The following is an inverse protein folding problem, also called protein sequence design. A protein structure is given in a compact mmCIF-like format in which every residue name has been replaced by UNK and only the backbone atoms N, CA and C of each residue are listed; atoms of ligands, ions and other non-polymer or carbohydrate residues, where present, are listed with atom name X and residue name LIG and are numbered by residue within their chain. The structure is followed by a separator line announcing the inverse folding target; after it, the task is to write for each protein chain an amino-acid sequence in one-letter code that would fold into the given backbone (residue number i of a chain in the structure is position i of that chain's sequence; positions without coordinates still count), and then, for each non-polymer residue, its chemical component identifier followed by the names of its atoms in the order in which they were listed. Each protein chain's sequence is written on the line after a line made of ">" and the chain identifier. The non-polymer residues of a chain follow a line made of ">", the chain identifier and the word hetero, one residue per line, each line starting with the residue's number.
data_IF_505153627071
#
_entry.id   IF_505153627071
#
_cell.length_a   1.000
_cell.length_b   1.000
_cell.length_c   1.000
_cell.angle_alpha   90.00
_cell.angle_beta   90.00
_cell.angle_gamma   90.00
#
_symmetry.space_group_name_H-M   'P 1'
#
loop_
_entity.id
_entity.type
_entity.pdbx_description
1 polymer ?
#
# COMPACT_ATOMS: atom_id res chain seq x y z
N UNK A 1 -3.09 0.73 -18.68
CA UNK A 1 -1.48 1.36 -17.95
C UNK A 1 -1.14 2.63 -17.44
N UNK A 2 -1.34 3.30 -18.80
CA UNK A 2 -0.94 4.63 -19.25
C UNK A 2 -1.49 5.59 -18.11
N UNK A 3 -3.21 5.44 -18.27
CA UNK A 3 -3.99 5.84 -17.51
C UNK A 3 -4.24 5.81 -16.20
N UNK A 4 -3.40 4.83 -15.61
CA UNK A 4 -3.24 4.29 -14.23
C UNK A 4 -2.52 5.22 -13.86
N UNK A 5 -0.99 5.40 -14.17
CA UNK A 5 -0.10 6.17 -14.20
C UNK A 5 0.33 7.26 -13.50
N UNK A 6 -1.24 8.22 -14.52
CA UNK A 6 -1.25 9.89 -14.06
C UNK A 6 -1.89 9.79 -12.51
N UNK A 7 -2.75 8.79 -12.00
CA UNK A 7 -3.31 8.41 -10.76
C UNK A 7 -2.85 8.64 -9.95
N UNK A 8 -1.55 8.89 -10.20
CA UNK A 8 -0.22 8.40 -9.02
C UNK A 8 1.09 9.38 -9.47
N UNK A 9 0.82 10.31 -10.06
CA UNK A 9 1.82 11.45 -9.55
C UNK A 9 0.63 12.39 -9.01
N UNK A 10 0.46 12.83 -7.98
CA UNK A 10 0.03 13.61 -6.93
C UNK A 10 0.70 14.71 -6.60
N UNK A 11 0.17 15.76 -5.78
CA UNK A 11 0.45 16.36 -5.05
C UNK A 11 1.01 16.09 -3.40
N UNK A 12 2.29 16.52 -3.16
CA UNK A 12 2.34 16.25 -1.46
C UNK A 12 0.93 16.58 -0.54
N UNK A 13 0.75 15.94 -0.33
CA UNK A 13 -0.36 16.08 0.95
C UNK A 13 0.51 15.62 1.98
N UNK A 14 0.88 14.48 2.44
CA UNK A 14 1.37 13.85 3.51
C UNK A 14 2.23 15.29 4.65
N UNK A 15 1.81 14.78 5.72
CA UNK A 15 2.44 16.15 6.56
C UNK A 15 4.16 15.58 6.75
N UNK A 16 4.31 14.52 6.72
CA UNK A 16 5.27 13.69 7.46
C UNK A 16 6.51 14.09 6.19
N UNK A 17 6.43 14.44 4.89
CA UNK A 17 7.09 14.37 3.79
C UNK A 17 7.82 15.64 3.72
N UNK A 18 7.78 16.81 4.50
CA UNK A 18 9.17 17.84 4.85
C UNK A 18 9.98 17.51 6.00
N UNK A 19 9.90 16.82 7.17
CA UNK A 19 10.40 16.05 7.78
C UNK A 19 11.73 15.39 7.48
N UNK A 20 11.03 14.03 6.12
CA UNK A 20 11.55 13.53 5.45
C UNK A 20 12.44 13.78 4.88
N UNK A 21 12.35 15.62 3.85
CA UNK A 21 13.32 15.46 3.32
C UNK A 21 14.42 16.35 3.64
N UNK A 22 14.02 16.79 5.35
CA UNK A 22 14.75 17.44 6.05
C UNK A 22 15.81 16.60 6.82
N UNK A 23 15.61 15.42 6.78
CA UNK A 23 16.30 14.57 7.77
C UNK A 23 17.55 13.50 6.34
N UNK A 24 16.71 13.65 5.53
CA UNK A 24 17.74 13.39 4.41
C UNK A 24 18.64 14.15 3.83
N UNK A 25 18.39 15.64 4.12
CA UNK A 25 19.10 16.94 3.77
C UNK A 25 20.57 16.40 4.65
N UNK A 26 19.95 16.12 5.85
CA UNK A 26 21.22 16.61 7.22
C UNK A 26 21.72 15.13 6.91
N UNK A 27 21.49 14.21 6.55
CA UNK A 27 22.33 13.02 6.28
C UNK A 27 22.93 12.95 5.18
N UNK A 28 22.97 14.00 4.01
CA UNK A 28 23.66 14.07 3.32
C UNK A 28 24.74 15.27 3.53
N UNK A 29 24.38 15.81 4.18
CA UNK A 29 25.53 16.95 4.48
C UNK A 29 26.47 16.48 5.60
N UNK A 30 25.73 15.61 6.60
CA UNK A 30 26.54 15.52 7.56
C UNK A 30 27.37 13.81 7.55
N UNK A 31 27.44 12.80 6.27
CA UNK A 31 27.60 11.48 6.05
C UNK A 31 27.41 10.17 6.95
N UNK A 32 26.35 10.70 7.43
CA UNK A 32 25.63 9.30 8.71
C UNK A 32 24.18 9.86 9.35
N UNK A 33 23.79 9.10 10.27
CA UNK A 33 22.29 8.31 10.70
C UNK A 33 22.48 9.46 11.93
N UNK A 34 21.54 10.01 12.32
CA UNK A 34 21.21 10.96 13.44
C UNK A 34 20.84 10.05 14.85
N UNK A 35 22.23 9.58 15.59
CA UNK A 35 21.86 9.56 16.93
C UNK A 35 20.40 9.31 17.77
N UNK A 36 20.27 10.73 17.56
CA UNK A 36 19.50 11.12 18.45
C UNK A 36 18.50 12.29 17.50
N UNK A 37 17.32 12.20 18.18
CA UNK A 37 16.06 13.30 17.36
C UNK A 37 16.61 14.59 17.51
N UNK A 38 16.66 15.08 16.08
CA UNK A 38 17.20 16.69 15.53
C UNK A 38 15.99 17.68 15.76
N UNK A 39 15.20 17.16 15.40
CA UNK A 39 13.86 17.87 15.53
C UNK A 39 12.81 18.60 16.36
N UNK A 40 13.08 17.76 17.69
CA UNK A 40 12.06 17.63 18.86
C UNK A 40 12.65 18.46 19.75
N UNK A 41 12.44 19.51 20.11
CA UNK A 41 12.73 20.37 21.16
C UNK A 41 12.57 19.65 22.74
N UNK A 42 10.69 19.96 22.78
CA UNK A 42 10.43 19.27 23.73
C UNK A 42 10.69 17.55 24.81
N UNK A 43 11.82 16.94 23.39
CA UNK A 43 11.98 15.58 24.16
C UNK A 43 13.44 15.33 23.32
N UNK A 44 14.55 16.45 24.13
CA UNK A 44 15.68 16.58 23.36
C UNK A 44 16.65 15.74 23.74
N UNK A 45 17.54 15.07 23.19
CA UNK A 45 17.78 13.53 23.20
C UNK A 45 17.63 12.17 23.27
N UNK A 46 16.30 12.42 22.18
CA UNK A 46 15.24 11.22 22.26
C UNK A 46 16.34 10.10 21.27
N UNK A 47 16.03 8.89 21.69
CA UNK A 47 17.01 8.05 20.43
C UNK A 47 15.97 7.52 19.54
N UNK A 48 16.71 8.08 18.48
CA UNK A 48 16.43 8.18 16.83
C UNK A 48 16.61 6.68 16.28
N UNK A 49 15.61 5.49 15.86
CA UNK A 49 16.40 4.82 15.18
C UNK A 49 15.15 4.95 13.71
N UNK A 50 16.23 5.24 12.72
CA UNK A 50 15.18 5.96 11.70
C UNK A 50 15.26 4.33 10.60
N UNK A 51 14.08 4.50 10.53
CA UNK A 51 13.54 2.84 9.68
C UNK A 51 13.64 3.28 8.41
N UNK A 52 13.89 3.99 8.02
CA UNK A 52 13.27 4.71 6.02
C UNK A 52 14.50 5.49 5.78
N UNK A 53 15.74 5.27 6.39
CA UNK A 53 16.69 6.44 6.33
C UNK A 53 17.07 6.61 4.49
N UNK A 54 17.39 5.37 3.92
CA UNK A 54 17.68 5.14 2.48
C UNK A 54 16.61 6.03 1.43
N UNK A 55 15.48 5.63 2.20
CA UNK A 55 14.13 6.48 1.49
C UNK A 55 14.44 7.66 1.46
N UNK A 56 14.82 8.14 2.38
CA UNK A 56 14.58 9.43 3.14
C UNK A 56 15.86 10.42 2.08
N UNK A 57 17.17 9.85 2.08
CA UNK A 57 18.42 10.24 1.45
C UNK A 57 17.63 10.56 -0.40
N UNK A 58 16.86 9.40 -0.84
CA UNK A 58 16.80 8.87 -1.88
C UNK A 58 15.28 10.21 -2.30
N UNK A 59 14.95 10.71 -1.20
CA UNK A 59 13.70 11.64 -1.35
C UNK A 59 14.84 13.04 -1.42
N UNK A 60 15.49 13.23 -0.71
CA UNK A 60 16.58 14.31 -0.52
C UNK A 60 16.51 14.36 -2.40
N UNK A 61 17.49 13.37 -2.35
CA UNK A 61 18.55 13.71 -3.99
C UNK A 61 17.66 13.68 -4.82
N UNK A 62 16.33 13.47 -4.88
CA UNK A 62 15.60 13.45 -5.91
C UNK A 62 14.76 15.28 -6.57
N UNK A 63 14.20 15.54 -5.00
CA UNK A 63 13.40 16.74 -4.74
C UNK A 63 14.61 18.32 -4.79
N UNK A 64 16.07 17.75 -4.25
CA UNK A 64 16.98 18.89 -4.38
C UNK A 64 17.03 19.08 -5.86
N UNK A 65 16.98 18.37 -6.72
CA UNK A 65 17.11 18.35 -8.25
C UNK A 65 16.09 19.07 -8.56
N UNK A 66 14.80 18.35 -8.69
CA UNK A 66 14.04 18.19 -9.55
C UNK A 66 12.36 18.93 -8.65
N UNK A 67 12.49 19.10 -7.25
CA UNK A 67 11.06 19.85 -6.60
C UNK A 67 10.46 18.45 -5.73
N UNK A 68 9.46 19.23 -5.65
CA UNK A 68 8.21 18.22 -5.43
C UNK A 68 7.92 17.89 -6.61
N UNK A 69 7.46 18.46 -7.86
CA UNK A 69 7.00 17.49 -8.86
C UNK A 69 7.91 16.02 -9.09
N UNK A 70 9.23 16.32 -8.79
CA UNK A 70 9.77 14.94 -9.62
C UNK A 70 9.84 13.97 -8.10
N UNK A 71 9.39 14.49 -7.08
CA UNK A 71 9.27 13.73 -6.19
C UNK A 71 7.74 12.92 -6.45
N UNK A 72 6.93 13.23 -6.44
CA UNK A 72 5.14 13.02 -7.33
C UNK A 72 5.58 12.22 -8.44
N UNK A 73 6.50 11.99 -9.49
CA UNK A 73 7.07 11.37 -10.45
C UNK A 73 7.44 10.11 -9.79
N UNK A 74 8.78 10.51 -8.84
CA UNK A 74 9.55 9.52 -8.68
C UNK A 74 8.47 8.06 -7.44
N UNK A 75 7.61 8.58 -7.12
CA UNK A 75 6.69 7.37 -6.11
C UNK A 75 5.53 7.02 -7.09
N UNK A 76 4.93 7.88 -8.14
CA UNK A 76 4.21 7.63 -9.22
C UNK A 76 4.60 6.06 -9.50
N UNK A 77 6.04 6.40 -10.18
CA UNK A 77 7.06 5.53 -10.75
C UNK A 77 6.75 3.89 -9.84
N UNK A 78 7.00 4.00 -8.85
CA UNK A 78 7.35 3.13 -7.73
C UNK A 78 5.87 2.43 -7.80
N UNK A 79 4.96 3.24 -7.60
CA UNK A 79 3.64 2.37 -7.50
C UNK A 79 2.84 2.20 -8.79
N UNK A 80 3.29 2.81 -10.01
CA UNK A 80 3.20 2.27 -11.11
C UNK A 80 3.94 0.78 -11.44
N UNK A 81 5.29 0.71 -10.98
CA UNK A 81 5.86 -0.99 -11.19
C UNK A 81 4.87 -1.59 -10.35
N UNK A 82 4.30 -1.41 -8.94
CA UNK A 82 3.56 -2.14 -7.93
C UNK A 82 2.18 -2.76 -9.01
N UNK A 83 1.71 -1.87 -9.57
CA UNK A 83 0.30 -2.48 -10.71
C UNK A 83 0.85 -3.30 -11.92
N UNK A 84 2.42 -2.53 -12.04
CA UNK A 84 2.61 -3.40 -13.35
C UNK A 84 2.98 -4.94 -13.08
N UNK A 85 3.47 -5.11 -12.12
CA UNK A 85 3.74 -6.75 -11.32
C UNK A 85 2.26 -7.46 -11.31
N UNK A 86 1.16 -6.54 -10.58
CA UNK A 86 -0.45 -6.93 -10.63
C UNK A 86 -0.82 -7.58 -11.93
N UNK A 87 -0.21 -6.44 -13.01
CA UNK A 87 -0.72 -6.68 -14.39
C UNK A 87 0.24 -7.75 -14.90
N UNK A 88 0.91 -8.34 -14.66
CA UNK A 88 2.00 -9.55 -14.46
C UNK A 88 1.42 -10.82 -14.39
N UNK A 89 0.59 -10.79 -13.21
CA UNK A 89 0.32 -12.07 -12.49
C UNK A 89 -1.40 -12.48 -13.37
N UNK A 90 -1.68 -11.76 -14.06
CA UNK A 90 -2.69 -11.17 -14.87
C UNK A 90 -2.86 -11.32 -16.29
N UNK A 91 -1.68 -11.84 -16.77
CA UNK A 91 -1.45 -11.03 -17.85
C UNK A 91 -1.70 -11.83 -19.31
N UNK A 92 -2.34 -13.66 -18.82
CA UNK A 92 -2.87 -14.20 -19.43
C UNK A 92 -4.72 -13.90 -19.56
N UNK A 93 -5.41 -13.42 -19.00
CA UNK A 93 -6.65 -12.95 -18.53
C UNK A 93 -7.40 -12.18 -19.50
N UNK A 94 -8.77 -12.27 -19.63
CA UNK A 94 -9.51 -11.21 -20.62
C UNK A 94 -9.16 -9.75 -20.08
N UNK A 95 -8.74 -8.98 -21.08
CA UNK A 95 -8.81 -7.54 -21.35
C UNK A 95 -8.98 -6.29 -20.59
N UNK A 96 -10.78 -6.74 -20.82
CA UNK A 96 -11.33 -5.68 -19.88
C UNK A 96 -11.58 -6.11 -18.58
N UNK A 97 -11.06 -7.90 -18.68
CA UNK A 97 -11.74 -8.07 -17.00
C UNK A 97 -10.20 -7.78 -15.93
N UNK A 98 -9.35 -7.91 -16.73
CA UNK A 98 -7.74 -7.59 -16.12
C UNK A 98 -7.81 -5.43 -16.07
N UNK A 99 -8.37 -5.19 -17.30
CA UNK A 99 -8.42 -3.45 -17.05
C UNK A 99 -9.16 -2.85 -15.51
N UNK A 100 -10.58 -3.62 -16.25
CA UNK A 100 -11.59 -3.56 -14.58
C UNK A 100 -10.97 -3.52 -13.46
N UNK A 101 -10.20 -4.59 -12.83
CA UNK A 101 -10.15 -4.99 -11.87
C UNK A 101 -8.71 -4.26 -11.14
N UNK A 102 -7.89 -3.84 -12.13
CA UNK A 102 -6.53 -2.88 -11.93
C UNK A 102 -6.96 -1.41 -11.81
N UNK A 103 -7.93 -1.10 -12.70
CA UNK A 103 -8.59 -0.06 -12.71
C UNK A 103 -9.54 0.41 -11.14
N UNK A 104 -10.30 -1.02 -10.58
CA UNK A 104 -11.24 -0.78 -9.44
C UNK A 104 -9.96 -0.58 -8.47
N UNK A 105 -8.82 -1.73 -8.28
CA UNK A 105 -7.88 -1.55 -7.48
C UNK A 105 -7.02 0.03 -7.18
N UNK A 106 -6.56 0.43 -8.14
CA UNK A 106 -5.89 1.57 -8.31
C UNK A 106 -7.27 2.78 -7.37
N UNK A 107 -8.09 2.87 -8.26
CA UNK A 107 -9.07 3.59 -7.28
C UNK A 107 -9.83 3.46 -5.73
N UNK A 108 -9.83 2.36 -5.40
CA UNK A 108 -9.87 1.87 -3.88
C UNK A 108 -8.70 1.79 -2.92
N UNK A 109 -7.38 1.84 -3.26
CA UNK A 109 -6.32 2.05 -2.44
C UNK A 109 -6.20 4.14 -2.74
N UNK A 110 -6.81 4.55 -3.38
CA UNK A 110 -6.44 5.60 -3.68
C UNK A 110 -6.79 7.58 -2.68
N UNK A 111 -7.02 6.68 -1.62
CA UNK A 111 -6.83 7.21 -0.28
C UNK A 111 -5.07 7.32 0.04
N UNK A 112 -4.65 6.60 -0.24
CA UNK A 112 -3.26 6.04 0.45
C UNK A 112 -1.77 6.13 -0.97
N UNK A 113 -2.48 6.58 -1.97
CA UNK A 113 -0.96 6.86 -3.19
C UNK A 113 -0.63 8.09 -2.83
N UNK A 114 0.76 8.51 -2.89
CA UNK A 114 1.33 9.22 -2.60
C UNK A 114 2.80 9.30 -2.59
N UNK A 115 3.13 10.39 -2.64
CA UNK A 115 4.82 10.68 -2.39
C UNK A 115 5.36 10.44 -0.94
N UNK A 116 5.13 9.25 -0.16
CA UNK A 116 5.61 8.82 0.78
C UNK A 116 6.09 6.92 0.82
N UNK A 117 6.92 7.38 1.78
CA UNK A 117 7.86 5.66 1.91
C UNK A 117 7.21 4.46 1.59
N UNK A 118 5.99 3.95 2.14
CA UNK A 118 4.99 3.34 2.19
C UNK A 118 4.67 3.03 0.63
N UNK A 119 4.64 3.70 -0.16
CA UNK A 119 4.80 2.94 -1.51
C UNK A 119 5.52 2.38 -2.15
N UNK A 120 7.32 2.29 -1.93
CA UNK A 120 8.18 1.20 -1.60
C UNK A 120 7.43 -0.15 -1.42
N UNK A 121 6.96 -0.27 0.23
CA UNK A 121 6.62 -1.40 0.63
C UNK A 121 5.14 -2.24 -0.37
N UNK A 122 4.66 -1.12 -0.80
CA UNK A 122 3.73 -1.84 -1.87
C UNK A 122 4.31 -2.45 -3.28
N UNK A 123 5.30 -1.71 -3.73
CA UNK A 123 5.59 -2.27 -5.00
C UNK A 123 6.53 -3.40 -4.74
N UNK A 124 7.43 -3.46 -3.29
CA UNK A 124 7.55 -4.29 -2.62
C UNK A 124 6.87 -5.90 -2.51
N UNK A 125 5.78 -5.36 -1.60
CA UNK A 125 4.71 -6.30 -1.44
C UNK A 125 4.47 -7.23 -3.16
N UNK A 126 4.03 -6.29 -4.13
CA UNK A 126 3.69 -6.65 -5.39
C UNK A 126 4.69 -7.57 -6.35
N UNK A 127 5.79 -7.72 -5.88
CA UNK A 127 7.18 -7.73 -6.48
C UNK A 127 6.95 -9.26 -5.93
N UNK A 128 7.12 -9.27 -4.58
CA UNK A 128 7.02 -10.60 -3.54
C UNK A 128 5.88 -11.60 -3.94
N UNK A 129 4.45 -11.28 -3.77
CA UNK A 129 3.57 -12.07 -4.50
C UNK A 129 3.35 -12.36 -6.01
N UNK A 130 3.85 -11.64 -6.93
CA UNK A 130 4.75 -11.97 -8.25
C UNK A 130 5.38 -13.08 -8.15
N UNK A 131 6.79 -13.08 -7.06
CA UNK A 131 7.37 -14.41 -7.23
C UNK A 131 6.95 -15.58 -6.23
N UNK A 132 5.94 -15.11 -5.49
CA UNK A 132 5.13 -16.30 -4.45
C UNK A 132 4.13 -16.94 -5.44
N UNK A 133 3.50 -16.31 -6.56
CA UNK A 133 2.61 -17.04 -7.43
C UNK A 133 3.13 -17.88 -8.53
N UNK A 134 4.23 -17.26 -8.96
CA UNK A 134 5.50 -17.75 -10.21
C UNK A 134 5.85 -18.72 -9.59
N UNK A 135 6.40 -19.01 -8.24
CA UNK A 135 7.42 -20.19 -7.77
C UNK A 135 5.76 -21.02 -7.12
N UNK A 136 4.82 -20.80 -7.01
CA UNK A 136 3.83 -21.66 -6.67
C UNK A 136 3.17 -22.89 -7.68
N UNK A 137 3.18 -21.99 -9.05
CA UNK A 137 2.88 -22.21 -9.89
C UNK A 137 3.84 -22.99 -10.94
N UNK A 138 4.84 -23.36 -10.48
CA UNK A 138 6.27 -24.01 -11.26
C UNK A 138 6.37 -22.91 -11.96
N UNK A 139 6.00 -21.67 -12.44
CA UNK A 139 6.37 -20.63 -13.58
C UNK A 139 8.04 -20.24 -13.55
N UNK A 140 8.68 -19.76 -12.18
CA UNK A 140 9.24 -19.03 -12.19
C UNK A 140 10.26 -19.68 -10.14
N UNK A 141 11.45 -19.55 -10.77
CA UNK A 141 12.76 -19.92 -9.13
C UNK A 141 12.62 -18.27 -8.68
N UNK A 142 12.80 -17.51 -8.93
CA UNK A 142 13.17 -16.13 -8.82
C UNK A 142 13.13 -15.72 -7.03
N UNK A 143 11.66 -16.82 -6.67
CA UNK A 143 11.56 -15.63 -5.44
C UNK A 143 13.34 -16.75 -4.56
N UNK A 144 13.82 -17.20 -4.93
CA UNK A 144 15.59 -17.60 -4.53
C UNK A 144 16.06 -16.29 -3.70
N UNK A 145 15.99 -15.34 -4.87
CA UNK A 145 16.87 -14.23 -4.99
C UNK A 145 16.34 -13.08 -3.50
N UNK A 146 14.41 -13.98 -2.91
CA UNK A 146 14.24 -12.84 -2.47
C UNK A 146 14.59 -12.02 -1.13
N UNK A 147 15.83 -12.74 -0.45
CA UNK A 147 16.25 -12.06 0.74
C UNK A 147 17.32 -11.16 0.46
N UNK A 148 17.69 -11.02 -1.04
CA UNK A 148 18.47 -10.03 -1.54
C UNK A 148 17.42 -8.46 -1.13
N UNK A 149 16.27 -9.20 -1.78
CA UNK A 149 15.39 -7.78 -1.86
C UNK A 149 15.36 -7.16 -0.27
N UNK A 150 15.27 -8.38 0.81
CA UNK A 150 14.88 -7.94 1.97
C UNK A 150 16.08 -7.37 2.51
N UNK A 151 17.13 -7.42 2.11
CA UNK A 151 18.10 -6.47 2.28
C UNK A 151 18.04 -4.87 2.21
N UNK A 152 17.20 -4.75 0.85
CA UNK A 152 16.76 -3.65 0.30
C UNK A 152 15.40 -2.92 0.99
N UNK A 153 15.00 -3.83 1.18
CA UNK A 153 13.26 -3.23 1.47
C UNK A 153 13.60 -2.88 3.85
N UNK A 154 14.48 -3.77 3.89
CA UNK A 154 15.13 -3.49 5.45
C UNK A 154 15.70 -1.88 5.96
N UNK A 155 15.80 -1.15 5.05
CA UNK A 155 16.80 -0.22 4.48
C UNK A 155 16.39 1.15 4.18
N UNK A 156 15.51 0.73 3.23
CA UNK A 156 14.44 1.41 2.50
C UNK A 156 12.61 2.07 3.18
N UNK A 157 12.20 0.91 4.07
CA UNK A 157 10.87 1.35 4.99
C UNK A 157 10.80 -0.02 5.95
N UNK A 158 10.09 0.53 7.17
CA UNK A 158 9.72 -0.69 7.97
C UNK A 158 8.70 -1.15 7.94
N UNK A 159 8.25 -1.16 6.69
CA UNK A 159 6.83 -2.31 6.38
C UNK A 159 7.87 -3.17 5.42
N UNK A 160 8.88 -3.74 6.20
CA UNK A 160 9.19 -5.07 5.36
C UNK A 160 8.75 -6.28 5.88
N UNK A 161 8.20 -6.21 7.43
CA UNK A 161 7.93 -7.44 8.53
C UNK A 161 6.56 -7.90 7.80
N UNK A 162 5.76 -6.85 7.05
CA UNK A 162 4.67 -7.61 5.74
C UNK A 162 4.98 -9.18 5.19
N UNK A 163 6.41 -9.14 4.48
CA UNK A 163 6.95 -9.71 3.89
C UNK A 163 6.94 -10.90 4.75
N UNK A 164 7.18 -11.37 5.76
CA UNK A 164 6.82 -12.44 6.50
C UNK A 164 5.25 -12.80 7.07
N UNK A 165 4.41 -12.25 6.87
CA UNK A 165 2.78 -12.63 6.67
C UNK A 165 2.74 -13.15 5.52
N UNK A 166 3.11 -13.18 4.04
CA UNK A 166 3.14 -13.39 2.97
C UNK A 166 3.47 -14.77 2.67
N UNK A 167 4.83 -14.95 3.23
CA UNK A 167 5.28 -16.19 3.70
C UNK A 167 4.58 -16.91 4.25
N UNK A 168 4.45 -16.42 5.40
CA UNK A 168 3.41 -17.24 6.39
C UNK A 168 2.26 -17.63 5.57
N UNK A 169 1.63 -16.77 5.08
CA UNK A 169 0.28 -16.90 4.24
C UNK A 169 0.51 -18.44 3.55
N UNK A 170 1.54 -18.41 3.06
CA UNK A 170 1.94 -19.29 1.42
C UNK A 170 2.22 -20.83 2.27
N UNK A 171 3.08 -20.73 2.96
CA UNK A 171 3.17 -21.71 3.77
C UNK A 171 2.17 -22.98 4.83
N UNK A 172 1.35 -21.41 5.44
CA UNK A 172 -0.09 -22.20 5.76
C UNK A 172 -0.62 -22.72 4.57
N UNK A 173 -1.12 -21.75 3.68
CA UNK A 173 -1.79 -22.43 2.06
C UNK A 173 -1.16 -24.07 2.04
N UNK A 174 0.20 -24.29 1.83
CA UNK A 174 0.69 -25.39 1.44
C UNK A 174 0.51 -26.38 2.32
N UNK A 175 1.04 -26.15 3.64
CA UNK A 175 0.36 -26.80 5.07
C UNK A 175 -1.54 -27.40 4.88
N UNK A 176 -2.15 -26.84 4.42
CA UNK A 176 -3.19 -26.91 4.12
C UNK A 176 -3.64 -27.76 2.55
N UNK A 177 -2.94 -27.57 1.99
CA UNK A 177 -2.56 -28.40 0.41
C UNK A 177 -1.99 -29.76 0.86
N UNK A 178 -1.32 -29.59 2.11
CA UNK A 178 0.14 -30.83 2.26
C UNK A 178 -1.17 -32.12 3.26
N UNK A 179 -2.19 -31.11 3.95
CA UNK A 179 -3.06 -32.29 4.91
C UNK A 179 -4.38 -32.96 4.24
N UNK A 180 -4.70 -31.72 3.03
CA UNK A 180 -5.84 -32.64 2.23
C UNK A 180 -5.18 -33.91 1.24
N UNK A 181 -3.85 -33.47 0.62
CA UNK A 181 -3.36 -33.92 -0.06
C UNK A 181 -1.75 -34.69 0.38
N UNK A 182 -2.01 -36.21 1.04
CA UNK A 182 -0.47 -36.30 1.96
C UNK A 182 0.17 -36.53 1.04
N UNK A 183 -0.02 -37.67 -0.13
CA UNK A 183 0.89 -38.26 -1.14
C UNK A 183 1.61 -37.30 -2.37
N UNK A 184 0.79 -36.01 -1.87
CA UNK A 184 1.79 -35.20 -3.31
C UNK A 184 2.91 -34.60 -2.80
N UNK A 185 4.25 -34.36 -3.30
CA UNK A 185 5.29 -34.17 -2.51
C UNK A 185 5.55 -32.73 -2.62
N UNK A 186 4.99 -32.52 -3.51
CA UNK A 186 5.29 -30.95 -4.06
C UNK A 186 5.02 -29.85 -2.59
N UNK A 187 3.96 -29.93 -2.04
CA UNK A 187 3.77 -29.22 -0.97
C UNK A 187 4.84 -29.63 0.04
N UNK A 188 5.49 -30.34 0.29
CA UNK A 188 6.36 -30.92 1.31
C UNK A 188 7.76 -29.73 0.74
N UNK A 189 7.57 -30.28 -0.60
CA UNK A 189 9.05 -29.50 -1.11
C UNK A 189 9.02 -27.64 -0.69
N UNK A 190 7.09 -27.38 -1.19
CA UNK A 190 7.09 -25.63 -1.11
C UNK A 190 7.41 -25.25 0.39
N UNK A 191 6.76 -26.15 1.13
CA UNK A 191 6.73 -25.81 2.51
C UNK A 191 8.42 -25.42 2.85
N UNK A 192 9.16 -26.33 2.91
CA UNK A 192 10.55 -26.61 3.07
C UNK A 192 11.31 -25.30 2.37
N UNK A 193 11.11 -24.93 1.08
CA UNK A 193 11.58 -23.98 0.09
C UNK A 193 11.26 -22.47 0.85
N UNK A 194 9.92 -22.66 1.31
CA UNK A 194 9.44 -21.19 1.75
C UNK A 194 10.20 -21.42 2.91
N UNK A 195 10.21 -21.94 4.00
CA UNK A 195 11.02 -21.99 5.57
C UNK A 195 12.29 -21.68 5.22
N UNK A 196 12.95 -22.15 4.15
CA UNK A 196 14.29 -21.55 3.71
C UNK A 196 14.60 -20.07 3.82
N UNK A 197 13.68 -20.05 2.69
CA UNK A 197 13.68 -18.32 2.28
C UNK A 197 12.99 -17.61 3.27
N UNK A 198 12.24 -17.89 3.63
CA UNK A 198 11.82 -17.23 5.29
C UNK A 198 13.31 -17.12 6.64
N UNK A 199 13.76 -17.42 6.91
CA UNK A 199 14.81 -17.89 7.66
C UNK A 199 16.02 -17.15 6.57
N UNK A 200 16.37 -16.94 5.39
CA UNK A 200 17.41 -16.27 4.77
C UNK A 200 16.71 -14.78 4.83
N UNK A 201 15.61 -14.60 5.00
CA UNK A 201 15.35 -13.22 4.46
C UNK A 201 15.29 -12.61 6.25
N UNK A 202 15.10 -13.20 7.23
CA UNK A 202 15.09 -12.70 8.64
C UNK A 202 16.75 -12.60 8.67
N UNK A 203 17.49 -13.86 8.57
CA UNK A 203 18.95 -13.34 8.44
C UNK A 203 19.40 -11.66 7.40
N UNK A 204 19.02 -11.72 6.22
CA UNK A 204 19.06 -10.48 5.48
C UNK A 204 18.44 -9.02 5.69
N UNK A 205 18.03 -9.27 6.97
CA UNK A 205 16.77 -7.74 7.51
C UNK A 205 18.26 -7.75 8.66
N UNK A 206 19.17 -8.56 9.12
CA UNK A 206 19.89 -7.78 9.48
C UNK A 206 21.20 -6.57 9.48
N UNK A 207 21.08 -6.82 8.08
CA UNK A 207 21.89 -6.01 7.03
C UNK A 207 21.54 -4.90 7.15
N UNK A 208 21.08 -3.57 8.27
CA UNK A 208 21.06 -2.73 8.64
C UNK A 208 21.93 -1.72 9.42
N UNK A 209 22.13 -0.72 9.73
CA UNK A 209 23.18 0.12 10.27
C UNK A 209 22.42 -0.44 11.72
N UNK A 210 21.21 -0.59 12.03
CA UNK A 210 20.32 -0.95 13.27
C UNK A 210 20.95 -2.21 13.73
N UNK A 211 20.89 -3.02 12.91
CA UNK A 211 20.99 -4.61 13.71
C UNK A 211 20.26 -4.97 13.79
N UNK A 212 20.34 -5.69 14.91
CA UNK A 212 18.99 -6.34 16.25
C UNK A 212 17.87 -5.51 16.41
N UNK A 213 18.35 -4.18 16.69
CA UNK A 213 17.15 -3.62 16.99
C UNK A 213 16.08 -3.01 15.89
N UNK A 214 16.49 -3.60 14.31
CA UNK A 214 15.42 -3.36 13.87
C UNK A 214 14.34 -4.33 13.39
N UNK A 215 14.69 -5.17 14.48
CA UNK A 215 13.67 -6.48 14.72
C UNK A 215 12.40 -5.81 15.57
N UNK A 216 12.65 -4.71 16.60
CA UNK A 216 12.16 -4.20 17.66
C UNK A 216 11.18 -2.83 17.61
N UNK A 217 12.03 -2.73 16.47
CA UNK A 217 10.96 -1.35 15.64
C UNK A 217 10.01 -1.91 15.50
N UNK A 218 8.90 -2.36 14.81
CA UNK A 218 7.88 -2.88 14.33
C UNK A 218 6.68 -3.35 15.51
N UNK A 219 7.55 -3.73 16.50
CA UNK A 219 6.42 -3.71 18.10
C UNK A 219 6.37 -2.75 18.44
N UNK A 220 7.66 -2.31 18.52
CA UNK A 220 7.60 -0.43 19.35
C UNK A 220 6.56 0.16 18.34
N UNK A 221 6.16 0.50 17.07
CA UNK A 221 5.08 0.94 16.24
C UNK A 221 4.10 0.47 16.67
N UNK A 222 3.61 -0.66 16.92
CA UNK A 222 2.22 -1.53 16.66
C UNK A 222 1.53 -0.64 18.16
N UNK A 223 2.71 -1.04 19.63
CA UNK A 223 2.42 -0.68 20.82
C UNK A 223 2.45 0.65 21.60
N UNK A 224 2.73 1.98 20.15
CA UNK A 224 2.40 3.06 20.36
C UNK A 224 1.15 3.45 20.52
N UNK A 225 -0.10 3.77 21.98
CA UNK A 225 -1.11 4.14 21.93
C UNK A 225 -1.08 5.58 21.53
N UNK A 226 -0.18 6.24 21.29
CA UNK A 226 -0.38 7.59 20.72
C UNK A 226 -0.50 7.69 19.15
N UNK A 227 0.52 6.97 18.38
CA UNK A 227 -0.22 6.54 17.12
C UNK A 227 -1.31 5.65 16.49
N UNK A 228 -1.73 4.80 17.40
CA UNK A 228 -3.00 4.28 17.42
C UNK A 228 -4.55 5.30 17.63
N UNK A 229 -4.18 6.24 18.73
CA UNK A 229 -5.18 7.01 19.59
C UNK A 229 -5.33 8.50 18.49
N UNK A 230 -4.07 8.89 17.86
CA UNK A 230 -3.89 10.06 17.20
C UNK A 230 -3.81 10.03 15.64
N UNK A 231 -2.83 9.17 15.12
CA UNK A 231 -2.78 9.06 13.37
C UNK A 231 -4.29 8.75 13.17
N UNK A 232 -5.26 9.13 12.05
CA UNK A 232 -5.61 8.71 11.45
C UNK A 232 -5.81 7.42 10.46
N UNK A 233 -4.80 7.61 10.05
CA UNK A 233 -4.78 6.11 8.88
C UNK A 233 -4.18 4.91 9.56
N UNK A 234 -4.10 5.26 11.40
CA UNK A 234 -4.38 3.66 12.25
C UNK A 234 -6.03 2.99 12.50
N UNK A 235 -6.61 3.96 11.40
CA UNK A 235 -8.22 4.15 12.29
C UNK A 235 -8.47 2.91 11.05
N UNK A 236 -10.02 1.93 11.60
CA UNK A 236 -10.41 1.18 10.69
C UNK A 236 -11.04 2.08 10.34
N UNK A 237 -11.28 1.50 8.56
CA UNK A 237 -11.88 2.26 7.72
C UNK A 237 -13.25 2.67 8.11
N UNK A 238 -13.75 4.19 8.16
CA UNK A 238 -15.20 4.83 8.03
C UNK A 238 -15.69 4.64 6.90
N UNK A 239 -16.65 3.44 6.47
CA UNK A 239 -17.29 3.29 5.34
C UNK A 239 -18.20 4.04 5.10
N UNK A 240 -18.80 5.80 6.15
CA UNK A 240 -19.22 6.67 5.77
C UNK A 240 -18.86 8.08 5.21
N UNK A 241 -17.65 7.56 4.66
CA UNK A 241 -16.94 8.32 3.66
C UNK A 241 -16.98 7.90 2.48
N UNK A 242 -17.11 8.81 1.26
CA UNK A 242 -17.41 8.29 0.12
C UNK A 242 -16.35 7.80 -0.74
N UNK A 243 -15.04 8.08 -0.36
CA UNK A 243 -13.38 7.70 -1.13
C UNK A 243 -13.37 6.35 -0.77
N UNK A 244 -13.93 6.07 0.37
CA UNK A 244 -13.44 4.29 0.67
C UNK A 244 -14.82 3.69 0.35
N UNK A 245 -15.92 3.88 -0.60
CA UNK A 245 -16.42 2.74 -1.10
C UNK A 245 -16.25 1.83 -2.46
N UNK A 246 -15.14 2.39 -2.80
CA UNK A 246 -14.43 1.70 -3.85
C UNK A 246 -13.54 0.49 -3.27
N UNK A 247 -13.09 0.36 -2.10
CA UNK A 247 -12.63 0.10 -1.53
C UNK A 247 -13.73 -1.19 -1.06
N UNK A 248 -15.09 -0.71 -0.26
CA UNK A 248 -16.22 -1.55 -0.17
C UNK A 248 -16.33 -2.43 -1.13
N UNK A 249 -16.71 -1.86 -2.33
CA UNK A 249 -17.03 -2.46 -3.31
C UNK A 249 -16.21 -3.55 -4.10
N UNK A 250 -14.68 -3.37 -3.43
CA UNK A 250 -13.92 -4.29 -4.32
C UNK A 250 -14.08 -5.44 -3.25
N UNK A 251 -14.05 -5.45 -1.98
CA UNK A 251 -14.52 -6.79 -0.81
C UNK A 251 -15.79 -7.26 -1.39
N UNK A 252 -16.87 -6.56 -1.47
CA UNK A 252 -18.10 -7.12 -2.30
C UNK A 252 -17.59 -8.01 -3.37
N UNK A 253 -17.54 -7.65 -4.23
CA UNK A 253 -17.28 -8.24 -5.25
C UNK A 253 -15.82 -9.39 -5.15
N UNK A 254 -14.97 -9.40 -4.59
CA UNK A 254 -14.41 -10.53 -3.88
C UNK A 254 -15.00 -11.67 -3.15
N UNK A 255 -15.94 -11.37 -2.66
CA UNK A 255 -16.77 -12.17 -1.85
C UNK A 255 -17.69 -12.91 -2.85
N UNK A 256 -18.12 -11.87 -3.74
CA UNK A 256 -18.86 -12.47 -5.11
C UNK A 256 -18.14 -13.68 -6.21
N UNK A 257 -17.23 -13.03 -6.05
CA UNK A 257 -15.82 -14.15 -6.99
C UNK A 257 -16.03 -15.43 -6.49
N UNK A 258 -15.76 -15.24 -5.18
CA UNK A 258 -15.36 -16.55 -4.01
C UNK A 258 -16.84 -17.49 -4.62
N UNK A 259 -18.09 -16.69 -4.01
CA UNK A 259 -19.33 -17.11 -5.04
C UNK A 259 -19.18 -18.18 -5.76
N UNK A 260 -18.96 -17.19 -7.18
CA UNK A 260 -18.88 -17.95 -8.36
C UNK A 260 -17.87 -19.06 -8.51
N UNK A 261 -16.88 -18.83 -7.92
CA UNK A 261 -15.39 -19.67 -8.09
C UNK A 261 -14.60 -19.94 -6.64
N UNK A 262 -15.52 -21.49 -6.25
CA UNK A 262 -14.31 -21.99 -5.21
C UNK A 262 -12.61 -21.26 -5.03
N UNK A 263 -12.37 -20.37 -4.42
CA UNK A 263 -10.98 -20.49 -4.37
C UNK A 263 -9.95 -21.07 -4.31
N UNK A 264 -8.71 -20.76 -4.53
CA UNK A 264 -7.96 -22.16 -4.16
C UNK A 264 -7.49 -21.61 -2.58
N UNK A 265 -6.30 -23.04 -1.82
CA UNK A 265 -6.24 -22.44 -0.36
C UNK A 265 -4.95 -20.96 -0.33
N UNK A 266 -4.32 -21.47 -0.77
CA UNK A 266 -3.49 -19.85 -0.81
C UNK A 266 -4.39 -18.42 -1.99
N UNK A 267 -5.24 -18.64 -2.20
CA UNK A 267 -6.30 -16.94 -3.05
C UNK A 267 -6.89 -17.02 -1.84
N UNK A 268 -7.28 -18.12 -0.77
CA UNK A 268 -8.22 -17.39 -0.21
C UNK A 268 -7.76 -17.03 1.56
N UNK A 269 -6.45 -17.88 1.87
CA UNK A 269 -5.93 -17.29 2.82
C UNK A 269 -5.24 -16.00 2.98
N UNK A 270 -4.52 -15.75 1.69
CA UNK A 270 -4.28 -14.19 1.17
C UNK A 270 -5.03 -13.50 1.54
N UNK A 271 -6.68 -13.25 0.79
CA UNK A 271 -7.78 -12.18 0.63
C UNK A 271 -7.95 -12.14 1.99
N UNK A 272 -8.38 -13.18 2.99
CA UNK A 272 -8.50 -13.15 4.64
C UNK A 272 -7.88 -12.54 5.59
N UNK A 273 -6.29 -12.65 5.52
CA UNK A 273 -5.06 -12.28 5.90
C UNK A 273 -5.04 -10.39 5.36
N UNK A 274 -5.15 -10.26 4.03
CA UNK A 274 -5.24 -9.02 3.67
C UNK A 274 -6.61 -8.35 4.08
N UNK A 275 -7.50 -8.70 3.96
CA UNK A 275 -9.06 -7.37 4.08
C UNK A 275 -8.44 -7.31 5.61
N UNK A 276 -8.30 -8.59 6.72
CA UNK A 276 -8.09 -8.22 8.41
C UNK A 276 -7.52 -7.44 8.61
N UNK A 277 -6.63 -7.20 7.61
CA UNK A 277 -5.58 -5.72 8.15
C UNK A 277 -6.03 -4.55 7.17
N UNK A 278 -6.82 -4.52 6.42
CA UNK A 278 -7.26 -3.40 5.68
C UNK A 278 -8.14 -3.08 6.16
N UNK A 279 -8.86 -3.89 7.23
CA UNK A 279 -10.24 -3.51 8.13
C UNK A 279 -9.65 -2.69 9.70
N UNK A 280 -8.37 -3.17 10.15
CA UNK A 280 -8.16 -2.61 11.10
C UNK A 280 -7.43 -1.13 10.92
N UNK A 281 -6.75 -1.38 9.44
CA UNK A 281 -6.35 0.06 9.48
C UNK A 281 -5.92 0.79 8.12
N UNK A 282 -6.51 1.68 8.03
CA UNK A 282 -6.67 2.56 6.66
C UNK A 282 -5.38 2.10 5.98
N UNK A 283 -4.35 2.42 6.53
CA UNK A 283 -2.89 2.19 5.32
C UNK A 283 -2.93 1.28 4.78
N UNK A 284 -3.50 -0.22 5.58
CA UNK A 284 -3.43 -1.06 4.76
C UNK A 284 -3.94 -1.75 3.41
N UNK A 285 -5.11 -0.63 3.31
CA UNK A 285 -5.83 -0.53 2.24
C UNK A 285 -4.58 -0.85 0.90
N UNK A 286 -3.75 -0.73 0.94
CA UNK A 286 -2.78 -0.79 -0.62
C UNK A 286 -1.93 -2.21 -0.45
N UNK A 287 -2.03 -2.86 0.48
CA UNK A 287 -1.78 -4.19 0.45
C UNK A 287 -2.69 -5.31 0.95
N UNK A 288 -3.54 -4.54 0.97
CA UNK A 288 -5.11 -5.75 0.28
C UNK A 288 -5.49 -5.27 -0.91
N UNK A 289 -5.04 -4.25 -1.93
CA UNK A 289 -5.08 -3.96 -3.06
C UNK A 289 -4.10 -4.70 -3.96
N UNK A 290 -2.83 -4.87 -3.42
CA UNK A 290 -1.70 -5.58 -4.02
C UNK A 290 -1.98 -7.33 -3.98
N UNK A 291 -2.53 -7.78 -2.64
CA UNK A 291 -2.91 -9.44 -2.86
C UNK A 291 -4.32 -9.42 -3.30
N UNK A 292 -5.17 -8.66 -3.13
CA UNK A 292 -6.52 -8.93 -3.90
C UNK A 292 -6.81 -8.84 -5.20
N UNK A 293 -6.51 -7.70 -6.17
CA UNK A 293 -6.77 -7.22 -7.10
C UNK A 293 -6.37 -8.70 -8.59
N UNK A 294 -5.04 -9.21 -8.56
CA UNK A 294 -5.07 -10.38 -9.14
C UNK A 294 -6.17 -11.48 -8.62
N UNK A 295 -6.08 -11.80 -7.45
CA UNK A 295 -7.19 -12.96 -6.93
C UNK A 295 -8.58 -12.63 -7.96
N UNK A 296 -9.41 -11.62 -7.66
CA UNK A 296 -10.49 -11.03 -8.02
C UNK A 296 -10.30 -10.75 -9.67
N UNK A 297 -9.42 -10.31 -10.12
CA UNK A 297 -9.60 -10.70 -12.25
C UNK A 297 -9.36 -12.46 -12.08
N UNK A 298 -8.28 -13.07 -11.91
CA UNK A 298 -8.63 -14.40 -12.02
C UNK A 298 -9.78 -14.91 -11.47
N UNK A 299 -10.41 -15.04 -10.30
CA UNK A 299 -11.89 -15.74 -10.20
C UNK A 299 -12.79 -15.50 -11.21
N UNK A 300 -13.06 -13.87 -11.41
CA UNK A 300 -13.98 -13.44 -12.65
C UNK A 300 -13.67 -13.73 -14.42
N UNK A 301 -12.57 -13.83 -14.34
CA UNK A 301 -12.02 -14.47 -15.84
C UNK A 301 -12.46 -15.90 -15.44
N UNK A 302 -11.87 -16.50 -14.89
CA UNK A 302 -12.37 -18.22 -14.74
C UNK A 302 -13.63 -18.21 -14.83
N UNK A 303 -14.75 -17.64 -14.17
CA UNK A 303 -16.21 -17.73 -14.63
C UNK A 303 -16.72 -17.44 -15.62
N UNK A 304 -16.05 -16.54 -16.12
CA UNK A 304 -16.21 -16.25 -17.55
C UNK A 304 -16.04 -16.59 -18.55
N UNK A 305 -14.86 -17.53 -18.66
CA UNK A 305 -14.43 -18.67 -19.40
C UNK A 305 -15.07 -19.89 -19.55
N UNK A 306 -15.56 -20.34 -18.39
CA UNK A 306 -16.68 -21.27 -18.01
C UNK A 306 -18.08 -20.98 -18.72
N UNK A 307 -18.62 -19.89 -18.18
CA UNK A 307 -19.75 -19.76 -19.00
C UNK A 307 -20.17 -19.03 -20.47
N UNK A 308 -18.96 -18.76 -21.04
CA UNK A 308 -18.74 -18.34 -22.31
C UNK A 308 -18.45 -19.68 -23.09
N UNK A 309 -17.78 -20.74 -22.43
CA UNK A 309 -17.03 -22.05 -22.77
C UNK A 309 -18.66 -22.85 -22.67
N UNK A 310 -19.77 -22.86 -21.78
CA UNK A 310 -20.29 -23.08 -21.99
C UNK A 310 -22.26 -23.06 -23.05
N UNK A 311 -21.78 -21.47 -23.58
CA UNK A 311 -22.93 -21.08 -24.04
C UNK A 311 -22.31 -20.66 -25.34
N UNK A 312 -21.19 -21.26 -26.28
CA UNK A 312 -20.26 -21.52 -27.36
C UNK A 312 -20.04 -20.25 -27.98
N UNK A 313 -19.47 -19.18 -27.02
CA UNK A 313 -19.56 -17.51 -26.98
C UNK A 313 -17.96 -17.52 -27.01
N UNK A 314 -17.63 -16.86 -28.15
CA UNK A 314 -15.90 -16.79 -28.95
C UNK A 314 -16.09 -15.20 -28.46
N UNK A 315 -15.24 -15.32 -27.39
CA UNK A 315 -15.08 -13.35 -27.01
C UNK A 315 -14.10 -13.21 -27.87
N UNK A 316 -13.75 -12.98 -28.86
CA UNK A 316 -12.93 -12.14 -29.37
C UNK A 316 -13.38 -10.57 -28.63
N UNK A 317 -12.49 -10.45 -27.91
CA UNK A 317 -12.63 -8.51 -27.60
C UNK A 317 -11.89 -7.83 -29.07
N UNK A 318 -12.71 -7.17 -29.19
CA UNK A 318 -12.30 -6.43 -30.58
C UNK A 318 -11.19 -5.32 -29.62
N UNK A 319 -10.13 -6.48 -30.49
CA UNK A 319 -8.76 -5.09 -30.34
C UNK A 319 -8.49 -3.63 -30.96
N UNK A 320 -9.62 -3.82 -31.65
CA UNK A 320 -9.83 -2.60 -33.07
C UNK A 320 -10.94 -2.21 -32.97
N UNK A 321 -11.61 -0.96 -32.65
CA UNK A 321 -12.74 -0.89 -33.51
C UNK A 321 -13.62 0.33 -32.27
N UNK A 322 -14.83 0.65 -32.69
CA UNK A 322 -15.31 1.66 -31.22
C UNK A 322 -15.91 1.23 -30.13
N UNK A 323 -15.53 0.03 -29.79
CA UNK A 323 -16.06 -1.11 -28.73
C UNK A 323 -14.59 -0.88 -27.95
N UNK A 324 -13.62 -1.37 -28.49
CA UNK A 324 -12.04 -0.58 -27.62
C UNK A 324 -12.11 0.60 -27.06
N UNK A 325 -12.37 1.29 -27.92
CA UNK A 325 -12.80 3.27 -27.68
C UNK A 325 -13.40 3.18 -27.04
N UNK A 326 -14.94 2.83 -26.97
CA UNK A 326 -15.65 3.01 -25.69
C UNK A 326 -15.14 2.21 -24.35
N UNK A 327 -14.23 1.12 -24.58
CA UNK A 327 -13.93 0.52 -22.84
C UNK A 327 -12.52 1.49 -22.32
N UNK A 328 -12.10 1.93 -23.58
CA UNK A 328 -11.15 3.29 -22.94
C UNK A 328 -11.14 3.87 -22.49
N UNK A 329 -12.55 4.66 -23.26
CA UNK A 329 -13.51 5.76 -22.43
C UNK A 329 -13.86 5.41 -21.06
N UNK A 330 -14.39 4.43 -20.98
CA UNK A 330 -15.06 4.09 -19.42
C UNK A 330 -14.35 3.97 -18.47
N UNK A 331 -12.74 3.58 -18.52
CA UNK A 331 -11.63 3.25 -18.36
C UNK A 331 -11.18 4.53 -17.86
N UNK A 332 -10.74 5.74 -18.78
CA UNK A 332 -10.37 6.51 -18.69
C UNK A 332 -11.51 7.59 -17.74
N UNK A 333 -12.76 7.18 -17.84
CA UNK A 333 -14.02 8.25 -16.94
C UNK A 333 -14.38 7.32 -15.99
N UNK A 334 -13.55 6.39 -15.06
CA UNK A 334 -13.78 5.81 -14.37
C UNK A 334 -12.25 5.80 -13.55
N UNK A 335 -11.01 6.13 -14.09
CA UNK A 335 -10.28 7.08 -13.71
C UNK A 335 -10.06 7.78 -13.46
N UNK A 336 -10.35 9.04 -13.89
CA UNK A 336 -10.49 10.11 -13.84
C UNK A 336 -11.49 11.16 -12.79
N UNK A 337 -12.28 9.98 -12.87
CA UNK A 337 -13.86 10.99 -12.14
C UNK A 337 -13.28 11.23 -10.34
N UNK A 338 -12.53 10.62 -9.63
CA UNK A 338 -12.07 10.98 -8.72
C UNK A 338 -10.95 12.06 -8.77
N UNK A 339 -10.01 12.32 -9.61
CA UNK A 339 -9.27 13.15 -9.60
C UNK A 339 -9.99 14.37 -10.30
N UNK A 340 -11.43 14.42 -10.92
CA UNK A 340 -11.93 15.48 -11.41
C UNK A 340 -12.84 15.85 -10.18
N UNK A 341 -13.05 14.75 -10.05
CA UNK A 341 -13.58 15.19 -8.04
C UNK A 341 -12.63 16.28 -7.21
N UNK A 342 -12.10 15.22 -6.96
CA UNK A 342 -11.10 15.74 -6.03
C UNK A 342 -10.93 17.49 -6.40
N UNK A 343 -10.05 17.52 -7.63
CA UNK A 343 -10.33 19.21 -7.94
C UNK A 343 -11.42 19.76 -8.32
N UNK A 344 -12.47 19.28 -8.21
CA UNK A 344 -13.58 20.50 -8.26
C UNK A 344 -14.00 20.80 -6.91
N UNK A 345 -13.71 19.39 -5.90
CA UNK A 345 -14.19 19.94 -4.29
C UNK A 345 -13.08 20.39 -3.71
N UNK A 346 -11.83 20.21 -4.23
CA UNK A 346 -10.91 21.58 -4.04
C UNK A 346 -11.12 23.17 -3.87
N UNK A 347 -11.52 22.98 -5.55
CA UNK A 347 -11.93 24.76 -5.98
C UNK A 347 -12.87 24.77 -5.22
N UNK A 348 -14.29 24.11 -5.16
CA UNK A 348 -15.24 24.61 -3.81
C UNK A 348 -14.91 24.89 -2.39
N UNK A 349 -13.94 24.04 -1.90
CA UNK A 349 -13.72 24.24 -0.80
C UNK A 349 -12.79 25.45 -0.94
N UNK A 350 -12.26 26.04 -1.94
CA UNK A 350 -11.05 26.99 -1.77
C UNK A 350 -12.07 28.50 -1.55
N UNK A 351 -13.24 28.31 -2.73
CA UNK A 351 -14.33 28.93 -3.34
C UNK A 351 -15.02 29.59 -1.78
N UNK A 352 -15.01 28.49 -0.96
CA UNK A 352 -16.45 28.78 0.11
C UNK A 352 -15.19 29.07 1.32
N UNK A 353 -14.07 28.48 1.41
CA UNK A 353 -13.24 29.70 2.62
C UNK A 353 -12.86 30.76 2.05
N UNK A 354 -12.20 31.57 0.47
CA UNK A 354 -12.42 32.37 0.59
C UNK A 354 -13.67 33.46 0.44
N UNK A 355 -14.89 32.90 0.21
CA UNK A 355 -16.14 33.45 0.48
C UNK A 355 -16.25 33.29 2.04
N UNK A 356 -16.30 32.95 3.40
CA UNK A 356 -16.12 32.76 4.35
C UNK A 356 -15.51 34.02 5.26
N UNK A 357 -13.91 34.09 4.46
CA UNK A 357 -13.13 34.72 5.37
C UNK A 357 -13.58 36.43 4.34
N UNK A 358 -13.82 36.59 3.46
CA UNK A 358 -14.24 37.65 2.98
C UNK A 358 -15.32 38.34 3.46
N UNK A 359 -16.59 37.37 4.26
CA UNK A 359 -17.50 37.64 5.10
C UNK A 359 -17.28 37.53 6.35
N UNK A 360 -15.90 37.82 7.25
CA UNK A 360 -16.09 37.74 8.20
C UNK A 360 -16.66 38.22 9.36
N UNK A 361 -16.85 37.46 10.65
CA UNK A 361 -17.97 38.19 11.49
C UNK A 361 -17.44 39.48 11.81
N UNK A 362 -18.54 40.24 11.87
CA UNK A 362 -18.66 41.39 12.96
C UNK A 362 -18.20 41.12 14.48
N UNK A 363 -17.01 40.85 14.84
CA UNK A 363 -16.92 40.84 15.96
C UNK A 363 -16.82 41.95 17.19
N UNK A 364 -17.72 42.23 17.77
CA UNK A 364 -17.73 43.10 18.88
C UNK A 364 -16.88 43.30 19.33
N UNK A 365 -15.76 43.41 19.80
CA UNK A 365 -14.89 43.55 20.56
C UNK A 365 -15.08 43.26 22.33
N UNK A 366 -15.41 42.08 22.78
CA UNK A 366 -15.37 41.42 24.05
C UNK A 366 -14.07 41.69 24.44
N UNK A 367 -13.69 42.03 25.47
CA UNK A 367 -12.24 42.19 26.04
C UNK A 367 -12.48 40.86 27.10
N UNK A 368 -11.47 39.82 27.07
CA UNK A 368 -11.34 39.16 27.57
C UNK A 368 -10.39 39.39 28.91
N UNK A 369 -10.50 39.46 29.85
CA UNK A 369 -9.63 39.81 31.09
C UNK A 369 -9.47 38.02 31.28
N UNK A 370 -8.12 37.73 31.56
CA UNK A 370 -7.92 36.07 32.05
C UNK A 370 -7.90 36.29 33.26
N UNK A 371 -8.59 35.56 33.89
CA UNK A 371 -8.61 35.01 35.31
C UNK A 371 -7.72 33.58 35.61
N UNK A 372 -6.74 34.24 36.24
CA UNK A 372 -5.61 33.01 36.64
C UNK A 372 -6.67 31.97 37.29
N UNK A 373 -6.48 30.67 37.03
CA UNK A 373 -6.59 29.77 37.61
C UNK A 373 -5.45 29.01 38.20
N UNK A 374 -5.04 28.81 39.25
CA UNK A 374 -4.15 28.64 40.27
C UNK A 374 -4.63 26.95 40.41
N UNK A 375 -4.08 26.20 39.55
CA UNK A 375 -4.21 24.81 39.74
C UNK A 375 -3.28 24.25 40.55
N UNK A 376 -2.94 23.98 41.73
CA UNK A 376 -1.98 23.05 42.41
C UNK A 376 -2.36 21.84 42.24
N UNK A 377 -1.56 20.79 42.34
CA UNK A 377 -0.87 19.60 41.37
C UNK A 377 -0.31 19.18 43.12
N UNK A 378 -0.98 18.59 43.77
CA UNK A 378 -0.21 17.80 44.84
C UNK A 378 0.05 16.43 44.28
N UNK A 379 1.23 16.19 44.43
CA UNK A 379 2.01 15.08 43.73
C UNK A 379 1.94 13.94 45.19
N UNK A 380 1.54 12.72 45.57
CA UNK A 380 1.35 12.06 46.07
C UNK A 380 2.54 10.87 46.14
N UNK A 381 3.20 10.78 46.94
CA UNK A 381 4.05 9.57 46.86
C UNK A 381 3.60 7.88 46.15
#
# INVERSE_FOLDING_TARGET
>A
MIVIAALFVGAVQDPDFWWHIRIGQWMAENGGLPAHDIFTFTVPNHVWTDHEYLTEVLMWLVYSKTGAFGIGVFFGLITYAGFYLMYRQVSGQPFVIAGLGLALGAVAGAPIWGPRAQMITFALTCLELYWLQGYLSGRSRNLQFFPLVMVLWANLHGGWVIAFVWLGVAIAAELVGWAWEPSNPAHRMHVRFLAIIAAASAVAVLATPHGFSVYLYPFQTVASVAQERLIVEWFSPDFHQPFLHPFEAMVLLLIVGFALRRPKPYDLLLSIVALALALQSVRNIALFVAATTPVLINSYSEYWKQVSTARGWKLTVPTRGPFAAITAVVLVVITLAPAIWTAVASVITTRTTAVMAAKGPRVGTVSFQPRAVETSFQYSE
#
